data_IF_247795424657
#
_entry.id   IF_247795424657
#
_cell.length_a   1.000
_cell.length_b   1.000
_cell.length_c   1.000
_cell.angle_alpha   90.00
_cell.angle_beta   90.00
_cell.angle_gamma   90.00
#
_symmetry.space_group_name_H-M   'P 1'
#
loop_
_entity.id
_entity.type
_entity.pdbx_description
1 polymer ?
#
# COMPACT_ATOMS: atom_id res chain seq x y z
N UNK A 1 -13.65 3.89 -2.78
CA UNK A 1 -14.79 4.42 -2.73
C UNK A 1 -15.70 4.97 -1.56
N UNK A 2 -15.55 3.85 -0.56
CA UNK A 2 -15.47 4.00 0.92
C UNK A 2 -15.32 5.57 1.33
N UNK A 3 -13.66 5.97 1.34
CA UNK A 3 -13.66 7.19 1.86
C UNK A 3 -14.07 8.06 1.24
N UNK A 4 -14.35 8.26 -0.48
CA UNK A 4 -14.91 9.08 -0.88
C UNK A 4 -16.50 9.27 -0.88
N UNK A 5 -17.32 8.33 -0.45
CA UNK A 5 -18.26 8.47 -0.16
C UNK A 5 -18.40 9.11 1.48
N UNK A 6 -17.58 8.44 2.09
CA UNK A 6 -17.61 9.19 3.88
C UNK A 6 -17.08 10.87 3.67
N UNK A 7 -16.39 10.97 2.47
CA UNK A 7 -15.94 12.65 2.90
C UNK A 7 -17.20 13.35 1.79
N UNK A 8 -17.94 12.73 0.73
CA UNK A 8 -18.96 13.72 0.40
C UNK A 8 -20.25 13.53 1.47
N UNK A 9 -20.48 12.58 2.17
CA UNK A 9 -21.60 12.48 3.28
C UNK A 9 -20.90 13.40 4.04
N UNK A 10 -20.08 13.58 4.88
CA UNK A 10 -19.19 14.37 5.71
C UNK A 10 -19.60 15.92 5.10
N UNK A 11 -19.28 16.23 3.89
CA UNK A 11 -19.11 17.27 3.14
C UNK A 11 -20.68 18.30 2.70
N UNK A 12 -21.84 17.32 2.75
CA UNK A 12 -23.48 17.18 2.84
C UNK A 12 -23.91 17.29 3.97
N UNK A 13 -23.56 16.64 4.99
CA UNK A 13 -24.17 16.72 6.61
C UNK A 13 -23.28 18.00 7.29
N UNK A 14 -22.18 17.91 7.34
CA UNK A 14 -21.80 18.92 8.56
C UNK A 14 -20.68 19.69 7.53
N UNK A 15 -21.09 20.62 6.90
CA UNK A 15 -19.98 21.31 5.65
C UNK A 15 -19.23 22.02 6.63
N UNK A 16 -19.05 22.19 7.90
CA UNK A 16 -18.84 23.14 8.97
C UNK A 16 -17.19 21.95 8.89
N UNK A 17 -16.95 20.99 8.65
CA UNK A 17 -15.88 20.09 8.64
C UNK A 17 -14.73 20.29 7.65
N UNK A 18 -15.76 20.91 6.80
CA UNK A 18 -14.88 20.32 5.50
C UNK A 18 -15.15 21.94 4.91
N UNK A 19 -14.86 23.07 5.61
CA UNK A 19 -14.77 24.24 5.35
C UNK A 19 -14.79 25.02 3.74
N UNK A 20 -15.36 25.21 2.88
CA UNK A 20 -14.59 25.46 1.55
C UNK A 20 -13.60 26.68 1.46
N UNK A 21 -12.96 26.65 0.97
CA UNK A 21 -11.92 27.72 0.38
C UNK A 21 -12.45 29.06 0.27
N UNK A 22 -12.34 29.98 1.16
CA UNK A 22 -13.04 30.96 1.56
C UNK A 22 -13.20 32.10 0.62
N UNK A 23 -14.06 32.85 -0.17
CA UNK A 23 -14.44 33.68 -1.38
C UNK A 23 -13.07 34.94 -1.95
N UNK A 24 -12.47 35.05 -0.64
CA UNK A 24 -11.43 36.29 0.06
C UNK A 24 -9.96 35.58 -1.35
N UNK A 25 -10.14 33.71 -0.88
CA UNK A 25 -8.98 33.58 -1.19
C UNK A 25 -9.11 32.84 -2.57
N UNK A 26 -10.49 32.81 -3.29
CA UNK A 26 -10.50 32.77 -4.93
C UNK A 26 -10.03 33.33 -5.71
N UNK A 27 -8.70 33.25 -6.11
CA UNK A 27 -8.05 34.66 -6.82
C UNK A 27 -8.22 34.30 -8.03
N UNK A 28 -8.37 33.06 -8.77
CA UNK A 28 -8.90 32.61 -10.25
C UNK A 28 -10.36 31.92 -10.35
N UNK A 29 -10.78 32.07 -11.02
CA UNK A 29 -12.56 32.08 -11.89
C UNK A 29 -11.95 31.39 -13.32
N UNK A 30 -13.05 29.96 -13.76
CA UNK A 30 -12.78 29.84 -15.16
C UNK A 30 -11.85 29.14 -15.95
N UNK A 31 -11.59 29.33 -17.02
CA UNK A 31 -10.63 28.49 -18.00
C UNK A 31 -9.00 28.74 -17.29
N UNK A 32 -8.87 29.79 -16.50
CA UNK A 32 -7.37 29.69 -16.50
C UNK A 32 -7.04 29.43 -14.90
N UNK A 33 -8.27 28.87 -14.16
CA UNK A 33 -7.76 27.93 -12.85
C UNK A 33 -7.75 26.51 -13.51
N UNK A 34 -8.44 26.38 -14.76
CA UNK A 34 -8.41 25.03 -14.90
C UNK A 34 -6.94 24.45 -15.33
N UNK A 35 -6.61 25.71 -15.93
CA UNK A 35 -5.30 25.71 -16.55
C UNK A 35 -4.11 25.63 -15.58
N UNK A 36 -4.03 26.16 -14.67
CA UNK A 36 -3.08 26.51 -13.46
C UNK A 36 -3.37 24.44 -12.67
N UNK A 37 -4.96 24.37 -12.47
CA UNK A 37 -5.16 23.05 -12.28
C UNK A 37 -4.67 22.21 -12.88
N UNK A 38 -4.53 22.17 -13.96
CA UNK A 38 -4.10 20.93 -15.49
C UNK A 38 -2.35 21.00 -15.20
N UNK A 39 -1.91 22.15 -15.18
CA UNK A 39 -0.80 22.61 -15.06
C UNK A 39 0.13 21.49 -13.63
N UNK A 40 -0.20 21.44 -13.19
CA UNK A 40 0.10 20.99 -11.25
C UNK A 40 -0.42 19.24 -11.64
N UNK A 41 -1.43 18.88 -12.37
CA UNK A 41 -2.26 17.48 -12.58
C UNK A 41 -1.36 16.75 -13.22
N UNK A 42 -1.25 17.17 -14.61
CA UNK A 42 -1.13 16.73 -16.09
C UNK A 42 0.46 15.56 -15.48
N UNK A 43 1.60 16.89 -15.36
CA UNK A 43 2.78 16.16 -14.97
C UNK A 43 2.92 15.27 -14.32
N UNK A 44 2.58 15.11 -12.92
CA UNK A 44 1.91 13.90 -11.84
C UNK A 44 1.27 12.71 -12.26
N UNK A 45 -0.04 12.72 -12.92
CA UNK A 45 -0.42 12.39 -13.68
C UNK A 45 0.12 11.16 -14.74
N UNK A 46 1.14 12.00 -15.85
CA UNK A 46 1.93 11.36 -16.69
C UNK A 46 3.16 10.31 -16.05
N UNK A 47 3.30 10.97 -14.52
CA UNK A 47 4.06 9.66 -14.09
C UNK A 47 3.86 8.70 -13.09
N UNK A 48 2.18 8.88 -12.41
CA UNK A 48 1.41 7.90 -12.44
C UNK A 48 1.03 6.92 -13.45
N UNK A 49 0.86 7.33 -14.61
CA UNK A 49 0.75 7.10 -15.88
C UNK A 49 1.55 6.30 -16.54
N UNK A 50 3.07 6.42 -16.24
CA UNK A 50 3.96 6.33 -16.94
C UNK A 50 4.63 4.90 -15.78
N UNK A 51 4.58 4.76 -14.15
CA UNK A 51 4.99 4.03 -13.48
C UNK A 51 3.68 2.66 -13.73
N UNK A 52 2.38 3.23 -13.05
CA UNK A 52 1.78 1.74 -13.19
C UNK A 52 0.95 1.44 -14.48
N UNK A 53 1.10 1.89 -15.81
CA UNK A 53 0.94 1.45 -16.93
C UNK A 53 1.76 0.55 -17.18
N UNK A 54 3.35 0.36 -16.81
CA UNK A 54 4.38 0.28 -17.35
C UNK A 54 4.24 -1.01 -16.54
N UNK A 55 3.77 -1.53 -15.72
CA UNK A 55 3.10 -2.28 -14.63
C UNK A 55 2.01 -3.46 -14.95
N UNK A 56 1.21 -2.93 -16.24
CA UNK A 56 0.21 -3.51 -16.06
C UNK A 56 -1.24 -3.35 -15.57
N UNK A 57 -0.77 -2.37 -14.50
CA UNK A 57 -1.67 -2.61 -13.43
C UNK A 57 -2.93 -1.16 -13.59
N UNK A 58 -2.84 -0.60 -14.74
CA UNK A 58 -4.08 0.62 -15.65
C UNK A 58 -5.03 -0.28 -16.18
N UNK A 59 -6.47 0.06 -16.42
CA UNK A 59 -7.30 -0.43 -16.60
C UNK A 59 -7.44 -0.71 -18.54
N UNK A 60 -7.34 -1.77 -19.12
CA UNK A 60 -6.97 -1.90 -20.77
C UNK A 60 -5.66 -2.50 -20.64
N UNK A 61 -4.60 -2.40 -19.99
CA UNK A 61 -3.40 -2.83 -20.05
C UNK A 61 -2.98 -3.92 -19.52
N UNK A 62 -3.24 -5.33 -19.71
CA UNK A 62 -2.91 -6.41 -19.08
C UNK A 62 -1.56 -6.90 -19.05
N UNK A 63 -0.91 -6.50 -20.10
CA UNK A 63 0.74 -6.96 -20.20
C UNK A 63 1.68 -5.53 -19.61
N UNK A 64 2.25 -6.62 -18.48
CA UNK A 64 3.68 -5.55 -18.08
C UNK A 64 4.43 -5.65 -18.50
N UNK A 65 4.80 -4.67 -19.31
CA UNK A 65 6.60 -4.40 -19.88
C UNK A 65 7.44 -4.21 -18.70
N UNK A 66 7.61 -3.35 -17.96
CA UNK A 66 8.39 -3.77 -16.89
C UNK A 66 7.96 -4.29 -15.11
N UNK A 67 9.31 -4.88 -14.74
CA UNK A 67 9.57 -5.42 -13.67
C UNK A 67 9.35 -4.16 -12.60
N UNK A 68 8.55 -4.42 -11.64
CA UNK A 68 8.50 -3.67 -10.21
C UNK A 68 9.71 -2.79 -10.15
N UNK A 69 10.48 -3.10 -10.16
CA UNK A 69 12.16 -2.42 -9.84
C UNK A 69 12.19 -1.72 -11.44
N UNK A 70 11.81 -2.10 -12.57
CA UNK A 70 12.05 -1.20 -13.40
C UNK A 70 11.33 -0.11 -13.87
N UNK A 71 9.83 -0.64 -13.21
CA UNK A 71 8.56 0.67 -13.37
C UNK A 71 8.65 1.65 -12.18
N UNK A 72 9.81 1.62 -11.37
CA UNK A 72 10.47 2.05 -10.02
C UNK A 72 11.23 2.98 -10.75
N UNK A 73 12.21 3.16 -11.44
CA UNK A 73 13.29 3.24 -12.34
C UNK A 73 12.67 4.20 -13.06
N UNK A 74 12.00 3.98 -13.97
CA UNK A 74 11.08 5.16 -15.03
C UNK A 74 10.32 6.01 -14.02
N UNK A 75 9.57 5.96 -12.85
CA UNK A 75 9.46 6.56 -12.09
C UNK A 75 10.46 8.33 -11.40
N UNK A 76 11.54 7.32 -10.88
CA UNK A 76 12.79 8.17 -10.49
C UNK A 76 13.31 9.29 -11.83
N UNK A 77 13.28 8.11 -13.24
CA UNK A 77 13.88 9.65 -14.46
C UNK A 77 12.44 10.01 -14.53
N UNK A 78 11.27 9.90 -14.60
CA UNK A 78 10.72 10.72 -14.97
C UNK A 78 10.33 12.02 -13.93
N UNK A 79 10.63 11.90 -12.56
CA UNK A 79 10.89 13.05 -11.33
C UNK A 79 12.19 13.41 -11.40
N UNK A 80 13.13 13.01 -12.17
CA UNK A 80 14.51 14.08 -12.67
C UNK A 80 13.96 15.07 -13.87
N UNK A 81 13.58 14.52 -14.69
CA UNK A 81 12.96 15.27 -15.66
C UNK A 81 11.70 16.19 -15.76
N UNK A 82 11.09 15.85 -14.32
CA UNK A 82 9.82 17.31 -13.86
C UNK A 82 10.83 18.10 -13.14
N UNK A 83 11.87 17.47 -12.57
CA UNK A 83 12.37 18.71 -11.51
C UNK A 83 13.36 19.30 -12.46
N UNK A 84 13.88 19.22 -13.60
CA UNK A 84 14.97 19.81 -14.66
C UNK A 84 13.51 20.89 -15.58
N UNK A 85 12.25 20.40 -15.98
CA UNK A 85 11.45 21.06 -16.80
C UNK A 85 11.28 22.72 -15.62
N UNK A 86 10.70 22.09 -14.47
CA UNK A 86 10.84 23.39 -13.29
C UNK A 86 11.81 23.94 -13.22
N UNK A 87 13.14 23.73 -12.99
CA UNK A 87 14.48 24.88 -13.39
C UNK A 87 14.61 24.39 -11.67
N UNK A 88 14.28 23.34 -10.99
CA UNK A 88 14.45 23.02 -9.33
C UNK A 88 15.89 22.06 -9.69
N UNK A 89 16.02 21.07 -10.36
CA UNK A 89 16.95 20.24 -10.43
C UNK A 89 18.75 21.08 -9.84
N UNK A 90 19.03 21.17 -8.78
CA UNK A 90 20.02 21.48 -8.14
C UNK A 90 21.01 20.09 -7.54
N UNK A 91 22.59 20.62 -7.76
CA UNK A 91 23.01 19.58 -7.11
C UNK A 91 22.92 18.85 -5.41
N UNK A 92 22.74 19.97 -4.87
CA UNK A 92 22.63 19.66 -3.08
C UNK A 92 21.21 18.76 -3.01
N UNK A 93 20.28 19.34 -3.87
CA UNK A 93 18.70 18.18 -4.17
C UNK A 93 19.28 16.76 -4.35
N UNK A 94 19.77 16.78 -5.45
CA UNK A 94 19.94 15.55 -5.78
C UNK A 94 20.97 14.53 -4.82
N UNK A 95 22.18 15.17 -4.27
CA UNK A 95 22.57 14.81 -3.41
C UNK A 95 22.21 14.19 -2.12
N UNK A 96 20.71 15.41 -1.45
CA UNK A 96 20.52 14.83 -0.04
C UNK A 96 18.76 13.88 -0.86
N UNK A 97 18.34 13.98 -2.14
CA UNK A 97 17.46 12.12 -2.53
C UNK A 97 18.40 11.23 -2.33
N UNK A 98 19.42 11.19 -2.87
CA UNK A 98 20.79 9.68 -3.04
C UNK A 98 20.97 9.11 -1.60
N UNK A 99 21.28 10.48 -0.50
CA UNK A 99 21.59 9.92 0.52
C UNK A 99 20.49 9.36 1.52
N UNK A 100 19.26 10.05 1.37
CA UNK A 100 17.95 9.43 1.92
C UNK A 100 17.90 8.17 1.18
N UNK A 101 17.65 8.29 -0.15
CA UNK A 101 17.45 6.68 -0.58
C UNK A 101 18.22 5.76 -0.13
N UNK A 102 19.86 6.18 -0.02
CA UNK A 102 20.45 5.18 0.21
C UNK A 102 20.63 4.43 1.91
N UNK A 103 20.18 5.45 2.66
CA UNK A 103 19.86 4.86 4.14
C UNK A 103 18.59 4.01 3.90
N UNK A 104 17.37 4.12 3.40
CA UNK A 104 16.14 3.51 3.43
C UNK A 104 16.95 1.80 2.86
N UNK A 105 17.31 1.98 1.86
CA UNK A 105 18.05 1.12 0.50
C UNK A 105 19.07 0.16 1.29
N UNK A 106 19.81 0.96 2.81
CA UNK A 106 20.53 0.36 3.24
C UNK A 106 19.92 -0.72 4.60
N UNK A 107 18.84 0.44 5.39
CA UNK A 107 18.33 -0.28 6.08
C UNK A 107 17.44 -1.96 5.48
N UNK A 108 16.81 -1.23 4.65
CA UNK A 108 15.86 -3.19 4.08
C UNK A 108 16.81 -3.72 3.64
N UNK A 109 17.99 -3.63 2.98
CA UNK A 109 19.28 -4.78 2.77
C UNK A 109 19.56 -5.48 4.10
N UNK A 110 19.85 -4.59 4.92
CA UNK A 110 20.45 -5.18 6.50
C UNK A 110 18.88 -6.60 7.18
N UNK A 111 18.34 -5.99 6.99
CA UNK A 111 16.93 -6.68 7.15
C UNK A 111 16.68 -7.77 6.47
N UNK A 112 16.72 -8.04 4.76
CA UNK A 112 16.92 -8.76 4.05
C UNK A 112 17.97 -9.63 4.22
N UNK A 113 18.77 -9.65 4.95
CA UNK A 113 20.36 -10.20 5.11
C UNK A 113 19.77 -10.84 6.52
N UNK A 114 19.25 -10.51 7.84
CA UNK A 114 18.35 -11.02 8.67
C UNK A 114 17.75 -12.11 8.37
N UNK A 115 16.49 -11.64 7.81
CA UNK A 115 15.37 -12.67 7.26
C UNK A 115 15.54 -13.93 6.87
N UNK A 116 16.66 -13.66 5.77
CA UNK A 116 16.91 -14.83 5.12
C UNK A 116 17.38 -15.90 6.05
N UNK A 117 18.62 -15.12 6.95
CA UNK A 117 19.48 -16.26 7.51
C UNK A 117 18.09 -16.99 8.91
N UNK A 118 17.23 -16.34 9.27
CA UNK A 118 16.01 -16.64 10.08
C UNK A 118 15.17 -17.61 9.52
N UNK A 119 14.69 -17.31 7.62
CA UNK A 119 13.82 -17.62 7.39
C UNK A 119 14.38 -19.26 7.04
N UNK A 120 15.84 -19.46 6.58
CA UNK A 120 16.59 -20.40 5.96
C UNK A 120 16.82 -21.28 7.62
N UNK A 121 17.39 -21.06 8.74
CA UNK A 121 16.96 -21.84 9.48
C UNK A 121 16.05 -22.13 10.03
N UNK A 122 14.47 -21.40 10.06
CA UNK A 122 13.37 -21.73 10.53
C UNK A 122 13.04 -23.09 9.50
N UNK A 123 12.96 -22.61 8.12
CA UNK A 123 13.17 -24.12 7.37
C UNK A 123 13.70 -24.99 7.75
N UNK A 124 14.74 -24.70 8.23
CA UNK A 124 15.57 -26.02 8.66
C UNK A 124 15.13 -26.82 9.64
N UNK A 125 14.75 -25.96 10.59
CA UNK A 125 14.24 -26.53 11.86
C UNK A 125 12.56 -26.88 11.96
N UNK A 126 11.82 -27.30 10.63
CA UNK A 126 10.57 -27.38 10.59
C UNK A 126 9.60 -26.51 10.82
N UNK A 127 10.02 -25.34 10.93
CA UNK A 127 9.66 -24.35 11.82
C UNK A 127 7.89 -24.34 11.45
N UNK A 128 8.08 -24.23 9.63
CA UNK A 128 6.43 -24.27 8.93
C UNK A 128 5.65 -25.08 9.99
N UNK A 129 5.65 -26.39 9.83
CA UNK A 129 4.81 -27.38 10.43
C UNK A 129 4.49 -27.04 11.44
N UNK A 130 5.41 -26.65 12.26
CA UNK A 130 5.33 -26.07 13.74
C UNK A 130 4.10 -25.32 13.83
N UNK A 131 4.28 -24.25 13.31
CA UNK A 131 3.05 -23.05 12.73
C UNK A 131 2.18 -23.39 12.25
N UNK A 132 2.02 -25.00 11.27
CA UNK A 132 0.96 -25.05 10.42
C UNK A 132 0.19 -26.73 11.54
N UNK A 133 0.65 -26.80 12.78
CA UNK A 133 0.19 -27.35 13.75
C UNK A 133 -0.82 -26.46 14.95
N UNK A 134 0.00 -25.64 15.18
CA UNK A 134 -0.34 -24.49 16.22
C UNK A 134 -1.67 -23.92 15.77
N UNK A 135 -1.82 -23.78 13.80
CA UNK A 135 -2.83 -22.94 13.28
C UNK A 135 -3.89 -23.73 12.95
N UNK A 136 -3.55 -25.27 12.49
CA UNK A 136 -4.69 -26.54 12.53
C UNK A 136 -5.74 -26.10 13.58
N UNK A 137 -4.69 -25.85 14.54
CA UNK A 137 -5.71 -26.69 16.02
C UNK A 137 -6.62 -25.44 16.17
N UNK A 138 -6.59 -24.17 15.81
CA UNK A 138 -7.73 -23.27 15.87
C UNK A 138 -8.91 -23.29 15.30
N UNK A 139 -9.75 -22.82 16.12
CA UNK A 139 -11.46 -23.16 15.50
C UNK A 139 -11.50 -21.88 14.01
N UNK A 140 -12.41 -22.60 13.55
CA UNK A 140 -12.80 -21.65 12.38
C UNK A 140 -11.72 -21.71 10.53
N UNK A 141 -11.07 -23.15 10.62
CA UNK A 141 -10.34 -23.45 9.51
C UNK A 141 -9.96 -21.63 8.61
N UNK A 142 -10.15 -21.97 8.12
CA UNK A 142 -9.57 -20.54 6.56
C UNK A 142 -9.60 -19.05 7.44
N UNK A 143 -10.68 -19.20 8.21
CA UNK A 143 -11.41 -17.47 8.47
C UNK A 143 -10.89 -17.65 9.51
N UNK A 144 -10.60 -18.77 10.55
CA UNK A 144 -9.92 -18.27 12.50
C UNK A 144 -8.68 -18.36 11.78
N UNK A 145 -8.03 -18.60 10.90
CA UNK A 145 -6.52 -18.75 10.65
C UNK A 145 -6.25 -16.87 10.05
N UNK A 146 -7.39 -16.27 9.30
CA UNK A 146 -6.97 -14.94 8.41
C UNK A 146 -7.40 -14.31 9.54
N UNK A 147 -8.08 -14.20 10.46
CA UNK A 147 -8.17 -13.54 11.19
C UNK A 147 -7.16 -13.38 12.67
N UNK A 148 -6.57 -14.23 12.85
CA UNK A 148 -5.53 -14.65 14.04
C UNK A 148 -4.60 -14.09 13.29
N UNK A 149 -4.20 -14.22 11.90
CA UNK A 149 -3.03 -13.85 11.02
C UNK A 149 -3.44 -12.27 11.35
N UNK A 150 -4.50 -11.65 10.58
CA UNK A 150 -4.67 -10.00 10.43
C UNK A 150 -4.46 -9.13 12.38
N UNK A 151 -4.95 -9.97 13.05
CA UNK A 151 -4.79 -9.50 14.57
C UNK A 151 -3.04 -9.88 15.12
N UNK A 152 -2.90 -10.57 14.89
CA UNK A 152 -0.61 -10.72 14.93
C UNK A 152 -0.59 -9.83 13.77
N UNK A 153 -0.60 -9.27 12.95
CA UNK A 153 -0.15 -8.76 12.01
C UNK A 153 -0.08 -7.10 12.03
N UNK A 154 -1.52 -6.61 12.45
CA UNK A 154 -1.65 -5.44 12.90
C UNK A 154 -0.91 -5.45 14.23
N UNK A 155 -0.88 -5.86 15.57
CA UNK A 155 0.34 -5.59 16.72
C UNK A 155 1.96 -5.65 16.13
N UNK A 156 1.77 -6.58 15.30
CA UNK A 156 3.57 -6.33 14.71
C UNK A 156 3.60 -5.21 13.75
N UNK A 157 3.22 -4.39 13.44
CA UNK A 157 3.24 -3.28 12.60
C UNK A 157 3.05 -2.22 13.29
N UNK A 158 3.15 -2.42 14.48
CA UNK A 158 3.16 -0.65 15.86
C UNK A 158 4.69 -0.55 15.36
N UNK A 159 5.30 -1.98 15.53
CA UNK A 159 7.14 -1.80 15.94
C UNK A 159 7.66 -2.14 14.73
N UNK A 160 7.28 -3.03 13.61
CA UNK A 160 8.02 -3.30 12.55
C UNK A 160 7.08 -2.63 10.93
N UNK A 161 8.11 -1.94 10.06
CA UNK A 161 7.76 -1.25 9.10
C UNK A 161 7.67 -2.50 7.84
N UNK A 162 6.50 -2.00 6.83
CA UNK A 162 6.59 -2.63 6.00
C UNK A 162 6.64 -3.54 5.63
N UNK A 163 8.48 -3.38 5.11
CA UNK A 163 9.35 -4.07 4.20
C UNK A 163 9.63 -5.34 5.22
N UNK A 164 9.68 -5.01 6.42
CA UNK A 164 10.14 -6.01 7.36
C UNK A 164 9.42 -7.12 7.82
N UNK A 165 8.13 -6.97 7.83
CA UNK A 165 6.94 -7.85 8.17
C UNK A 165 6.76 -8.70 6.34
N UNK A 166 6.93 -8.14 5.37
CA UNK A 166 7.24 -8.33 4.25
C UNK A 166 8.29 -9.56 3.88
N UNK A 167 9.41 -9.40 4.33
CA UNK A 167 10.37 -9.84 4.47
C UNK A 167 10.72 -11.38 5.21
N UNK A 168 9.74 -10.32 6.61
CA UNK A 168 10.39 -11.82 7.61
C UNK A 168 9.28 -12.62 8.14
N UNK A 169 8.16 -12.31 7.75
CA UNK A 169 7.02 -12.65 7.83
C UNK A 169 6.04 -13.51 7.18
N UNK A 170 6.09 -12.58 5.79
CA UNK A 170 5.09 -13.12 4.50
C UNK A 170 5.78 -14.73 4.13
N UNK A 171 7.55 -15.13 4.42
CA UNK A 171 7.77 -16.49 3.89
C UNK A 171 7.35 -17.27 4.80
N UNK A 172 6.87 -16.61 6.30
CA UNK A 172 6.75 -17.86 7.10
C UNK A 172 5.32 -18.06 7.04
N UNK A 173 4.08 -17.40 6.26
CA UNK A 173 2.65 -17.37 6.83
C UNK A 173 2.14 -17.58 5.29
N UNK A 174 3.39 -17.51 4.55
CA UNK A 174 2.82 -17.96 3.02
C UNK A 174 2.53 -19.54 2.47
N UNK A 175 3.81 -20.32 2.89
CA UNK A 175 3.61 -21.44 2.95
C UNK A 175 2.20 -22.47 4.04
N UNK A 176 1.83 -21.49 4.60
CA UNK A 176 0.59 -22.38 5.49
C UNK A 176 -0.42 -22.10 4.74
N UNK A 177 -0.29 -20.69 4.18
CA UNK A 177 -1.60 -19.89 3.54
C UNK A 177 -1.99 -21.06 2.36
N UNK A 178 -0.65 -21.32 1.36
CA UNK A 178 -1.16 -22.02 0.33
C UNK A 178 -1.32 -23.49 0.80
N UNK A 179 -0.98 -24.29 1.92
CA UNK A 179 -1.13 -25.83 2.21
C UNK A 179 -2.76 -25.53 3.07
N UNK A 180 -3.74 -24.32 3.27
CA UNK A 180 -4.62 -24.17 3.85
C UNK A 180 -5.67 -24.25 2.66
N UNK A 181 -5.09 -23.91 1.43
CA UNK A 181 -6.13 -23.61 0.05
C UNK A 181 -6.51 -22.54 0.39
N UNK A 182 -6.15 -21.66 0.98
CA UNK A 182 -6.02 -19.84 0.95
C UNK A 182 -5.16 -19.23 -0.54
N UNK A 183 -6.23 -18.20 -1.19
CA UNK A 183 -5.69 -17.97 -2.40
C UNK A 183 -4.72 -16.57 -2.29
N UNK A 184 -3.52 -16.68 -2.56
CA UNK A 184 -2.17 -16.00 -2.11
C UNK A 184 -2.64 -14.60 -2.54
N UNK A 185 -3.11 -14.37 -3.65
CA UNK A 185 -3.34 -13.01 -3.82
C UNK A 185 -4.18 -12.57 -2.98
N UNK A 186 -5.40 -13.20 -2.86
CA UNK A 186 -6.59 -12.71 -1.69
C UNK A 186 -5.54 -12.10 -0.20
N UNK A 187 -4.82 -13.59 0.37
CA UNK A 187 -4.51 -13.46 1.69
C UNK A 187 -3.09 -11.97 1.63
N UNK A 188 -2.13 -11.73 0.15
CA UNK A 188 -1.73 -10.77 0.20
C UNK A 188 -2.03 -9.56 0.22
N UNK A 189 -3.19 -9.18 -0.28
CA UNK A 189 -4.01 -8.08 -0.51
C UNK A 189 -4.81 -7.91 1.08
N UNK A 190 -5.25 -8.68 1.85
CA UNK A 190 -5.46 -8.69 2.97
C UNK A 190 -4.47 -8.08 4.21
N UNK A 191 -3.06 -8.95 3.99
CA UNK A 191 -2.06 -8.22 4.69
C UNK A 191 -1.41 -6.37 4.28
N UNK A 192 -1.83 -6.56 2.83
CA UNK A 192 -1.57 -4.98 2.13
C UNK A 192 -2.55 -3.98 2.69
N UNK A 193 -3.78 -4.20 2.78
CA UNK A 193 -5.08 -3.62 3.60
C UNK A 193 -4.59 -3.73 5.19
N UNK A 194 -4.45 -4.37 5.68
CA UNK A 194 -4.50 -4.32 7.35
C UNK A 194 -3.13 -3.69 7.50
N UNK A 195 -1.68 -3.88 6.89
CA UNK A 195 -0.52 -3.20 7.31
C UNK A 195 -0.96 -1.44 7.15
N UNK A 196 -1.67 -1.32 5.96
CA UNK A 196 -1.90 0.23 5.38
C UNK A 196 -2.96 0.39 6.95
N UNK A 197 -3.73 -0.13 7.70
CA UNK A 197 -4.56 0.34 8.84
C UNK A 197 -3.80 0.52 10.25
N UNK A 198 -2.76 -0.37 10.28
CA UNK A 198 -2.08 -0.32 11.31
C UNK A 198 -1.03 1.12 11.43
N UNK A 199 -0.80 1.60 10.16
CA UNK A 199 -0.05 3.17 9.83
C UNK A 199 -0.36 4.05 9.66
N UNK A 200 -2.00 4.10 10.16
CA UNK A 200 -2.75 5.32 10.39
C UNK A 200 -3.29 5.12 11.59
N UNK A 201 -2.82 4.50 12.67
CA UNK A 201 -3.68 3.95 13.95
C UNK A 201 -2.73 4.85 15.42
N UNK A 202 -3.43 5.84 15.77
CA UNK A 202 -3.17 6.16 16.67
C UNK A 202 -2.91 5.12 18.05
N UNK A 203 -1.39 5.11 18.56
CA UNK A 203 -0.44 6.57 19.03
C UNK A 203 0.62 5.93 17.65
N UNK A 204 1.00 4.79 17.14
CA UNK A 204 1.70 4.53 16.71
C UNK A 204 2.09 5.11 15.00
N UNK A 205 1.06 5.65 15.00
CA UNK A 205 0.57 5.81 12.98
C UNK A 205 1.85 7.02 12.06
N UNK A 206 2.87 6.23 11.64
CA UNK A 206 3.47 7.03 11.17
C UNK A 206 3.50 8.74 10.61
N UNK A 207 1.92 8.40 9.80
CA UNK A 207 1.49 9.50 9.12
C UNK A 207 1.13 10.37 9.79
N UNK A 208 0.09 10.48 10.99
CA UNK A 208 0.11 11.20 11.94
C UNK A 208 1.39 12.08 12.62
N UNK A 209 2.52 10.68 12.84
CA UNK A 209 3.45 11.52 13.21
C UNK A 209 4.02 12.90 12.14
N UNK A 210 4.02 12.58 11.10
CA UNK A 210 4.44 13.44 9.96
C UNK A 210 3.58 14.65 9.70
N UNK A 211 2.28 14.76 9.85
CA UNK A 211 1.18 16.03 10.03
C UNK A 211 1.22 16.54 11.33
N UNK A 212 1.58 15.94 12.35
CA UNK A 212 2.18 16.71 13.79
C UNK A 212 3.40 17.69 13.64
N UNK A 213 4.47 16.85 12.90
CA UNK A 213 5.80 17.60 12.66
C UNK A 213 5.06 19.07 11.39
N UNK A 214 4.67 18.33 10.24
CA UNK A 214 3.97 19.57 9.56
C UNK A 214 3.44 20.55 9.80
N UNK A 215 2.24 20.51 10.98
CA UNK A 215 1.15 20.93 11.71
C UNK A 215 2.30 22.11 12.26
N UNK A 216 2.90 21.91 13.60
CA UNK A 216 4.18 22.62 14.56
C UNK A 216 4.57 23.43 13.27
N UNK A 217 5.09 22.98 12.08
CA UNK A 217 6.11 24.00 11.26
C UNK A 217 5.27 25.25 10.37
N UNK A 218 3.96 24.43 10.39
CA UNK A 218 3.20 25.81 9.78
C UNK A 218 2.72 27.10 10.78
N UNK A 219 2.44 26.42 12.24
CA UNK A 219 1.96 26.97 13.51
C UNK A 219 3.34 28.13 13.75
N UNK A 220 4.44 27.26 13.57
CA UNK A 220 5.69 28.52 13.78
C UNK A 220 6.43 29.74 13.01
N UNK A 221 5.41 28.57 11.50
CA UNK A 221 5.87 29.86 10.32
C UNK A 221 4.75 31.30 10.39
N UNK A 222 3.40 31.44 11.47
CA UNK A 222 2.38 31.64 11.45
C UNK A 222 1.43 31.45 10.33
N UNK A 223 1.29 30.30 9.42
CA UNK A 223 0.36 30.37 8.59
C UNK A 223 -1.03 30.07 9.35
N UNK A 224 -0.77 28.66 10.08
CA UNK A 224 -1.97 28.25 11.23
C UNK A 224 -1.99 29.08 12.55
N UNK A 225 -3.58 29.65 13.04
CA UNK A 225 -3.80 30.27 13.51
C UNK A 225 -4.35 29.81 15.09
N UNK A 226 -4.00 28.59 15.33
CA UNK A 226 -4.11 27.73 16.21
C UNK A 226 -3.06 26.60 16.20
N UNK A 227 -2.52 26.50 16.95
CA UNK A 227 -1.87 25.24 17.57
C UNK A 227 -2.49 23.79 17.29
N UNK A 228 -2.26 22.77 16.53
CA UNK A 228 -2.98 22.06 16.36
C UNK A 228 -2.19 20.57 17.35
N UNK A 229 -2.88 20.24 18.51
CA UNK A 229 -2.71 19.10 19.22
C UNK A 229 -2.70 17.39 18.49
N UNK A 230 -1.92 16.76 18.94
CA UNK A 230 -2.16 15.62 18.71
C UNK A 230 -3.26 14.58 18.69
N UNK A 231 -3.94 15.17 19.99
CA UNK A 231 -5.25 14.89 20.23
C UNK A 231 -6.23 15.05 19.02
N UNK A 232 -6.53 16.44 18.84
CA UNK A 232 -7.02 16.76 17.02
C UNK A 232 -6.74 15.85 16.03
N UNK A 233 -5.55 15.26 16.05
CA UNK A 233 -5.09 14.76 14.84
C UNK A 233 -5.42 13.35 14.73
N UNK A 234 -4.71 12.67 16.15
CA UNK A 234 -6.16 11.48 16.21
C UNK A 234 -7.02 11.01 16.15
N UNK A 235 -8.13 12.30 17.01
CA UNK A 235 -9.68 12.09 16.86
C UNK A 235 -10.00 12.32 15.66
N UNK A 236 -8.59 13.22 14.21
CA UNK A 236 -9.25 13.02 13.04
C UNK A 236 -9.02 12.17 12.28
N UNK A 237 -8.19 11.03 12.54
CA UNK A 237 -7.45 9.79 11.85
C UNK A 237 -8.97 8.47 12.62
N UNK A 238 -9.55 8.72 13.47
CA UNK A 238 -10.05 7.59 14.02
C UNK A 238 -11.51 6.99 12.91
N UNK A 239 -12.17 8.05 12.32
CA UNK A 239 -12.87 7.48 11.11
C UNK A 239 -12.49 6.83 10.08
N UNK A 240 -11.17 7.11 9.98
CA UNK A 240 -10.30 6.73 8.37
C UNK A 240 -9.83 5.33 9.60
N UNK A 241 -9.43 5.25 10.38
CA UNK A 241 -9.20 4.33 10.85
C UNK A 241 -10.18 3.02 11.19
N UNK A 242 -11.46 3.33 11.57
CA UNK A 242 -13.07 2.60 11.67
C UNK A 242 -13.33 2.41 10.35
N UNK A 243 -13.05 3.03 8.77
CA UNK A 243 -13.57 2.75 8.21
C UNK A 243 -12.57 1.70 7.03
N UNK A 244 -11.37 1.81 7.29
CA UNK A 244 -10.19 0.86 6.98
C UNK A 244 -10.58 -0.22 7.48
N UNK A 245 -10.95 -0.48 8.86
CA UNK A 245 -11.04 -1.95 9.83
C UNK A 245 -12.10 -2.25 9.18
N UNK A 246 -13.42 -1.68 8.90
CA UNK A 246 -14.75 -1.93 8.27
C UNK A 246 -13.93 -2.63 6.45
N UNK A 247 -13.33 -2.21 6.14
CA UNK A 247 -12.37 -2.48 4.46
C UNK A 247 -11.79 -4.24 5.02
N UNK A 248 -11.16 -4.13 5.78
CA UNK A 248 -10.46 -5.80 6.42
C UNK A 248 -11.74 -6.53 6.54
N UNK A 249 -12.78 -6.28 7.54
CA UNK A 249 -13.52 -7.03 7.93
C UNK A 249 -14.40 -7.43 6.37
N UNK A 250 -14.73 -6.46 5.63
CA UNK A 250 -15.05 -6.70 4.36
C UNK A 250 -14.71 -7.54 3.36
N UNK A 251 -13.02 -7.70 3.41
CA UNK A 251 -12.47 -8.21 2.47
C UNK A 251 -12.57 -10.22 2.96
N UNK A 252 -12.10 -9.99 4.95
CA UNK A 252 -12.23 -11.29 5.24
C UNK A 252 -13.46 -12.08 4.99
N UNK A 253 -14.47 -11.14 4.60
CA UNK A 253 -15.94 -12.43 4.69
C UNK A 253 -16.01 -12.35 3.51
N UNK A 254 -15.95 -11.57 2.48
CA UNK A 254 -15.99 -11.15 0.86
C UNK A 254 -14.73 -11.21 0.11
N UNK A 255 -14.17 -12.98 0.09
CA UNK A 255 -12.91 -12.66 -0.72
C UNK A 255 -13.89 -12.54 -2.02
N UNK A 256 -14.66 -11.91 -2.60
CA UNK A 256 -14.76 -12.30 -3.81
C UNK A 256 -14.57 -10.48 -4.66
N UNK A 257 -14.56 -9.17 -3.17
CA UNK A 257 -14.05 -8.17 -3.40
C UNK A 257 -12.61 -8.35 -4.22
N UNK A 258 -12.05 -9.40 -3.45
CA UNK A 258 -10.05 -9.42 -4.72
C UNK A 258 -10.48 -10.06 -5.47
N UNK A 259 -11.02 -11.21 -5.97
CA UNK A 259 -11.17 -12.23 -6.44
C UNK A 259 -12.01 -12.23 -7.65
N UNK A 260 -12.96 -10.89 -7.80
CA UNK A 260 -13.60 -10.54 -8.95
C UNK A 260 -12.68 -10.57 -9.67
N UNK A 261 -11.97 -9.57 -10.15
CA UNK A 261 -11.38 -8.97 -11.15
C UNK A 261 -10.17 -9.61 -11.77
N UNK A 262 -9.91 -10.94 -11.13
CA UNK A 262 -8.76 -12.16 -11.14
C UNK A 262 -9.54 -12.69 -12.56
N UNK A 263 -8.52 -12.99 -13.65
CA UNK A 263 -8.11 -14.19 -14.21
C UNK A 263 -8.37 -15.37 -13.39
N UNK A 264 -9.22 -16.82 -13.43
CA UNK A 264 -8.89 -17.58 -12.89
C UNK A 264 -7.72 -18.46 -13.80
N UNK A 265 -6.79 -19.09 -12.66
CA UNK A 265 -5.57 -19.68 -13.34
C UNK A 265 -5.79 -20.99 -14.25
N UNK A 266 -5.71 -20.37 -15.30
CA UNK A 266 -5.63 -21.83 -16.63
C UNK A 266 -4.91 -22.57 -15.97
N UNK A 267 -6.06 -23.84 -15.64
CA UNK A 267 -5.17 -25.03 -15.74
C UNK A 267 -5.14 -25.88 -16.47
N UNK A 268 -3.75 -25.66 -17.28
CA UNK A 268 -3.10 -26.09 -18.09
C UNK A 268 -3.71 -28.01 -17.92
N UNK A 269 -4.68 -28.15 -18.77
CA UNK A 269 -4.94 -29.44 -18.10
C UNK A 269 -3.96 -30.48 -19.29
N UNK A 270 -2.83 -31.17 -18.28
CA UNK A 270 -1.83 -31.69 -19.15
C UNK A 270 -2.42 -33.07 -19.91
N UNK A 271 -3.53 -33.52 -19.39
CA UNK A 271 -4.00 -34.48 -20.18
C UNK A 271 -4.75 -33.75 -21.48
N UNK A 272 -4.80 -32.89 -22.01
CA UNK A 272 -5.58 -32.46 -22.91
C UNK A 272 -4.19 -32.49 -23.52
N UNK A 273 -3.15 -31.79 -23.46
CA UNK A 273 -1.80 -31.35 -23.88
C UNK A 273 -1.13 -32.74 -24.24
N UNK A 274 -1.23 -33.53 -23.52
CA UNK A 274 -1.08 -35.37 -23.87
C UNK A 274 -2.18 -35.48 -25.29
N UNK A 275 -3.09 -35.46 -25.05
CA UNK A 275 -4.08 -36.29 -26.06
C UNK A 275 -3.41 -35.35 -27.84
N UNK A 276 -3.62 -33.80 -27.31
CA UNK A 276 -3.09 -33.24 -28.78
C UNK A 276 -1.80 -33.69 -29.43
N UNK A 277 -0.57 -34.05 -28.29
CA UNK A 277 0.92 -34.55 -29.00
C UNK A 277 0.86 -35.58 -29.24
N UNK A 278 -0.30 -36.58 -28.86
CA UNK A 278 -0.25 -37.78 -29.62
C UNK A 278 -1.60 -38.00 -31.05
N UNK A 279 -2.04 -36.82 -30.98
CA UNK A 279 -2.85 -36.73 -32.42
C UNK A 279 -2.32 -36.13 -32.99
N UNK A 280 -1.21 -35.48 -33.15
CA UNK A 280 -0.05 -34.60 -33.97
C UNK A 280 1.28 -35.76 -33.93
N UNK A 281 1.29 -37.08 -33.97
CA UNK A 281 2.26 -37.91 -33.89
C UNK A 281 1.53 -39.29 -34.97
N UNK A 282 1.12 -38.73 -35.69
CA UNK A 282 0.24 -40.08 -36.30
C UNK A 282 0.01 -39.03 -37.76
#
# INVERSE_FOLDING_TARGET
LIFAVYTFAVGVVKPEHVPGVPREARTMSGLALWGKCLRGIIPSAVLIFAVLGSMGGLPGIDTAICTPTEAGAMGAVGAFILAALHRRLTWPLVKEAMAGTMRITAMVVFILIGSRTFSLVFQGVEGGTWIEHMLSNLPGGQIGFLIAVNVFIFFLAFFLDFFEIAFIILPLLGPVADKMGIDLVWFGVMLCVNMQTSFMHPPFGFALFYLRGIADTLFKNGSLPRKVESDDIYLGALPWVLMQLLLVVIVIFCPQTVTFFLDKPQTVDLNKATEILQNLGR
#
